data_IF_964971535399
#
_entry.id   IF_964971535399
#
_cell.length_a   1.000
_cell.length_b   1.000
_cell.length_c   1.000
_cell.angle_alpha   90.00
_cell.angle_beta   90.00
_cell.angle_gamma   90.00
#
_symmetry.space_group_name_H-M   'P 1'
#
loop_
_entity.id
_entity.type
_entity.pdbx_description
1 polymer ?
#
# COMPACT_ATOMS: atom_id res chain seq x y z
N UNK A 1 -35.24 -21.50 -20.47
CA UNK A 1 -34.51 -21.15 -19.31
C UNK A 1 -33.37 -22.24 -19.18
N UNK A 2 -32.22 -21.83 -19.58
CA UNK A 2 -31.13 -22.12 -20.14
C UNK A 2 -29.58 -21.25 -19.21
N UNK A 3 -28.98 -21.22 -17.79
CA UNK A 3 -28.42 -20.65 -17.01
C UNK A 3 -27.59 -19.85 -17.86
N UNK A 4 -27.14 -18.50 -17.50
CA UNK A 4 -26.30 -17.60 -17.26
C UNK A 4 -25.66 -17.89 -16.32
N UNK A 5 -24.45 -18.51 -16.69
CA UNK A 5 -23.56 -18.14 -15.42
C UNK A 5 -21.89 -18.78 -15.68
N UNK A 6 -21.57 -18.05 -16.65
CA UNK A 6 -20.86 -18.23 -18.18
C UNK A 6 -19.77 -16.80 -17.80
N UNK A 7 -20.47 -16.10 -16.71
CA UNK A 7 -19.17 -14.94 -16.88
C UNK A 7 -18.83 -15.15 -14.95
N UNK A 8 -18.17 -15.62 -14.62
CA UNK A 8 -17.54 -15.56 -13.63
C UNK A 8 -16.13 -16.60 -13.77
N UNK A 9 -15.32 -16.21 -14.65
CA UNK A 9 -13.71 -16.04 -15.14
C UNK A 9 -13.56 -14.72 -14.31
N UNK A 10 -13.60 -14.96 -13.11
CA UNK A 10 -12.72 -14.18 -12.53
C UNK A 10 -11.29 -13.96 -12.83
N UNK A 11 -10.73 -12.33 -13.52
CA UNK A 11 -9.70 -12.16 -13.86
C UNK A 11 -8.73 -12.43 -12.98
N UNK A 12 -8.17 -13.32 -11.71
CA UNK A 12 -7.23 -13.57 -11.00
C UNK A 12 -6.20 -14.40 -11.46
N UNK A 13 -5.63 -14.01 -12.97
CA UNK A 13 -4.35 -14.01 -13.17
C UNK A 13 -3.66 -13.55 -13.74
N UNK A 14 -4.66 -11.93 -13.70
CA UNK A 14 -3.69 -11.10 -14.39
C UNK A 14 -3.19 -9.82 -13.44
N UNK A 15 -3.18 -10.25 -11.79
CA UNK A 15 -2.66 -9.20 -10.73
C UNK A 15 -1.26 -9.86 -10.25
N UNK A 16 -0.95 -10.89 -10.56
CA UNK A 16 0.69 -11.30 -10.45
C UNK A 16 1.82 -11.14 -11.73
N UNK A 17 1.61 -11.02 -12.32
CA UNK A 17 2.74 -9.73 -13.48
C UNK A 17 3.77 -8.82 -12.85
N UNK A 18 4.22 -9.23 -11.73
CA UNK A 18 5.10 -8.53 -10.89
C UNK A 18 6.46 -8.29 -11.99
N UNK A 19 6.19 -6.92 -12.51
CA UNK A 19 7.53 -6.46 -13.26
C UNK A 19 8.81 -7.07 -13.25
N UNK A 20 9.47 -7.64 -13.82
CA UNK A 20 10.77 -7.90 -13.61
C UNK A 20 11.91 -7.04 -12.94
N UNK A 21 11.87 -5.62 -13.71
CA UNK A 21 12.79 -4.55 -13.21
C UNK A 21 12.14 -4.30 -11.89
N UNK A 22 10.73 -4.63 -11.65
CA UNK A 22 10.57 -3.89 -10.29
C UNK A 22 11.41 -5.05 -9.23
N UNK A 23 10.69 -6.24 -9.65
CA UNK A 23 11.27 -7.55 -8.15
C UNK A 23 12.75 -6.70 -8.58
N UNK A 24 13.64 -6.93 -9.42
CA UNK A 24 14.81 -6.91 -9.18
C UNK A 24 15.11 -6.01 -8.54
N UNK A 25 14.78 -4.66 -8.75
CA UNK A 25 14.78 -3.53 -8.60
C UNK A 25 14.68 -3.41 -6.60
N UNK A 26 13.31 -4.28 -5.77
CA UNK A 26 12.98 -4.60 -4.64
C UNK A 26 14.03 -5.72 -3.96
N UNK A 27 14.09 -6.29 -4.98
CA UNK A 27 15.65 -7.97 -4.23
C UNK A 27 16.61 -7.09 -3.96
N UNK A 28 17.32 -5.97 -5.09
CA UNK A 28 18.65 -5.45 -4.87
C UNK A 28 19.05 -4.61 -3.39
N UNK A 29 17.63 -3.37 -3.77
CA UNK A 29 17.46 -2.77 -2.33
C UNK A 29 16.95 -2.93 -1.77
N UNK A 30 16.41 -4.66 -1.11
CA UNK A 30 16.68 -5.75 0.46
C UNK A 30 14.38 -4.96 0.72
N UNK A 31 13.72 -4.41 -0.25
CA UNK A 31 12.60 -4.06 -0.19
C UNK A 31 11.62 -4.97 -0.08
N UNK A 32 12.13 -6.13 -0.15
CA UNK A 32 11.36 -7.30 -0.17
C UNK A 32 11.27 -7.92 1.54
N UNK A 33 12.54 -7.33 2.35
CA UNK A 33 12.39 -7.74 3.57
C UNK A 33 12.60 -7.11 4.63
N UNK A 34 11.66 -5.79 4.46
CA UNK A 34 11.27 -4.85 5.52
C UNK A 34 10.63 -5.38 6.42
N UNK A 35 9.56 -6.12 5.98
CA UNK A 35 8.68 -6.69 7.38
C UNK A 35 8.33 -8.12 6.70
N UNK A 36 7.70 -8.79 7.53
CA UNK A 36 6.81 -10.32 7.13
C UNK A 36 6.12 -10.03 6.00
N UNK A 37 5.71 -9.24 5.99
CA UNK A 37 4.47 -8.98 4.94
C UNK A 37 5.01 -8.64 2.82
N UNK A 38 6.21 -8.07 3.38
CA UNK A 38 6.65 -8.42 2.17
C UNK A 38 7.84 -9.31 2.08
N UNK A 39 8.25 -10.04 2.47
CA UNK A 39 8.78 -11.22 2.66
C UNK A 39 7.92 -12.33 1.96
N UNK A 40 6.74 -12.27 2.67
CA UNK A 40 5.33 -13.00 2.17
C UNK A 40 4.99 -12.65 0.71
N UNK A 41 5.06 -11.58 0.71
CA UNK A 41 4.77 -10.91 -1.04
C UNK A 41 6.29 -11.49 -1.94
N UNK A 42 7.02 -11.09 -1.52
CA UNK A 42 8.19 -12.14 -2.36
C UNK A 42 8.15 -13.64 -2.83
N UNK A 43 7.96 -14.21 -1.33
CA UNK A 43 7.87 -15.48 -1.79
C UNK A 43 6.42 -16.03 -2.81
N UNK A 44 5.46 -15.29 -2.60
CA UNK A 44 4.70 -15.49 -3.39
C UNK A 44 4.50 -15.35 -4.90
N UNK A 45 5.03 -14.13 -5.15
CA UNK A 45 5.59 -14.05 -6.46
C UNK A 45 6.44 -15.07 -7.20
N UNK A 46 7.26 -15.46 -6.62
CA UNK A 46 8.33 -16.77 -6.78
C UNK A 46 7.30 -18.13 -6.95
N UNK A 47 6.77 -18.39 -6.23
CA UNK A 47 5.85 -19.14 -6.02
C UNK A 47 4.79 -19.26 -7.18
N UNK A 48 4.21 -18.12 -7.87
CA UNK A 48 3.00 -17.32 -8.77
C UNK A 48 4.23 -17.87 -10.13
N UNK A 49 5.40 -17.31 -10.22
CA UNK A 49 6.37 -17.70 -10.99
C UNK A 49 6.80 -18.75 -11.53
N UNK A 50 6.61 -19.95 -10.67
CA UNK A 50 7.26 -21.34 -10.78
C UNK A 50 5.58 -21.71 -11.19
N UNK A 51 4.56 -21.67 -10.58
CA UNK A 51 3.31 -22.25 -10.82
C UNK A 51 3.09 -21.90 -12.22
N UNK A 52 3.00 -20.56 -13.08
CA UNK A 52 2.96 -20.17 -14.00
C UNK A 52 3.91 -20.52 -15.74
N UNK A 53 5.27 -20.72 -15.14
CA UNK A 53 6.45 -20.59 -15.94
C UNK A 53 6.99 -22.52 -15.74
N UNK A 54 6.37 -23.10 -15.41
CA UNK A 54 6.84 -24.42 -15.10
C UNK A 54 6.38 -25.16 -16.40
N UNK A 55 7.24 -25.68 -16.96
CA UNK A 55 6.68 -27.15 -18.02
C UNK A 55 6.22 -28.27 -16.79
N UNK A 56 6.54 -28.78 -15.69
CA UNK A 56 5.78 -29.99 -14.87
C UNK A 56 5.18 -28.94 -13.55
N UNK A 57 4.73 -29.46 -13.31
CA UNK A 57 4.34 -29.03 -11.67
C UNK A 57 5.06 -29.38 -10.63
N UNK A 58 6.13 -28.48 -10.35
CA UNK A 58 7.27 -28.60 -9.21
C UNK A 58 7.03 -28.03 -8.08
N UNK A 59 5.64 -28.15 -7.93
CA UNK A 59 5.45 -26.62 -6.95
C UNK A 59 4.93 -27.33 -5.64
N UNK A 60 5.61 -28.77 -5.14
CA UNK A 60 5.31 -29.33 -3.99
C UNK A 60 6.96 -29.27 -3.20
N UNK A 61 7.67 -28.47 -4.05
CA UNK A 61 9.40 -28.86 -3.29
C UNK A 61 9.55 -27.25 -3.06
N UNK A 62 8.25 -26.50 -3.54
CA UNK A 62 8.68 -25.13 -3.36
C UNK A 62 9.05 -23.86 -2.13
N UNK A 63 8.02 -24.93 -0.64
CA UNK A 63 8.22 -24.14 0.32
C UNK A 63 9.80 -24.09 0.88
N UNK A 64 10.67 -25.92 0.58
CA UNK A 64 11.51 -26.01 1.32
C UNK A 64 12.67 -25.81 0.69
N UNK A 65 13.14 -25.15 -1.06
CA UNK A 65 13.51 -24.58 -1.32
C UNK A 65 13.26 -23.22 -1.04
N UNK A 66 12.62 -22.46 -0.78
CA UNK A 66 12.60 -20.96 0.21
C UNK A 66 13.06 -21.07 0.94
N UNK A 67 12.84 -22.32 2.12
CA UNK A 67 13.70 -22.36 3.34
C UNK A 67 15.21 -22.15 3.42
N UNK A 68 15.56 -23.09 2.29
CA UNK A 68 17.05 -23.22 2.00
C UNK A 68 17.09 -21.74 1.47
N UNK A 69 17.09 -20.99 0.49
CA UNK A 69 16.95 -19.96 0.12
C UNK A 69 17.84 -19.20 1.41
N UNK A 70 16.48 -18.82 2.47
CA UNK A 70 16.89 -18.27 3.31
C UNK A 70 18.10 -18.52 4.41
N UNK A 71 18.51 -19.66 4.90
CA UNK A 71 19.18 -20.42 5.52
C UNK A 71 20.39 -19.15 5.40
N UNK A 72 21.00 -18.99 4.04
CA UNK A 72 22.63 -18.31 3.77
C UNK A 72 22.65 -16.54 4.42
N UNK A 73 23.12 -15.75 4.74
CA UNK A 73 22.99 -14.44 5.41
C UNK A 73 23.14 -13.88 3.95
N UNK A 74 22.52 -12.93 4.07
CA UNK A 74 23.04 -11.95 2.59
C UNK A 74 24.24 -11.15 2.92
N UNK A 75 24.93 -11.59 2.10
CA UNK A 75 26.51 -10.91 2.29
C UNK A 75 26.90 -9.84 1.38
N UNK A 76 25.23 -9.11 0.62
CA UNK A 76 25.79 -8.08 -0.62
C UNK A 76 26.63 -6.97 -0.06
N UNK A 77 27.62 -6.16 -0.38
CA UNK A 77 28.16 -5.58 -0.15
C UNK A 77 27.79 -4.21 -0.10
N UNK A 78 26.66 -3.43 -0.96
CA UNK A 78 25.87 -2.47 -0.94
C UNK A 78 25.27 -2.35 -0.48
N UNK A 79 24.69 -2.84 0.16
CA UNK A 79 23.25 -3.09 0.90
C UNK A 79 24.22 -2.70 2.77
N UNK A 80 23.77 -1.53 3.15
CA UNK A 80 24.30 -0.98 4.26
C UNK A 80 24.20 -2.44 5.30
N UNK A 81 25.57 -2.09 6.39
CA UNK A 81 25.36 -2.77 7.59
C UNK A 81 24.41 -3.34 8.51
N UNK A 82 23.49 -2.29 8.77
CA UNK A 82 22.34 -2.17 9.80
C UNK A 82 21.05 -2.98 8.95
N UNK A 83 21.15 -2.72 7.66
CA UNK A 83 19.71 -3.17 7.04
C UNK A 83 20.26 -4.69 6.26
N UNK A 84 20.86 -4.71 6.53
CA UNK A 84 21.42 -6.10 6.62
C UNK A 84 21.48 -7.14 7.54
N UNK A 85 21.39 -6.51 8.83
CA UNK A 85 21.35 -7.39 9.97
C UNK A 85 19.80 -7.22 10.02
N UNK A 86 18.74 -6.66 9.73
CA UNK A 86 17.50 -6.82 9.63
C UNK A 86 17.01 -7.27 8.71
N UNK A 87 17.88 -7.90 7.52
CA UNK A 87 17.37 -8.50 6.59
C UNK A 87 17.38 -9.85 7.28
N UNK A 88 18.64 -10.53 7.54
CA UNK A 88 19.24 -11.71 8.17
C UNK A 88 18.35 -12.45 9.14
N UNK A 89 17.72 -11.21 10.12
CA UNK A 89 16.89 -11.29 11.28
C UNK A 89 15.12 -12.07 10.50
N UNK A 90 15.25 -11.14 9.85
CA UNK A 90 13.94 -11.45 9.14
C UNK A 90 13.80 -12.70 8.39
N UNK A 91 15.11 -12.97 7.70
CA UNK A 91 15.22 -14.41 6.60
C UNK A 91 15.26 -15.92 7.73
N UNK A 92 15.82 -15.41 9.19
CA UNK A 92 16.09 -16.27 9.99
C UNK A 92 14.48 -16.54 10.82
N UNK A 93 13.88 -15.54 11.01
CA UNK A 93 12.25 -15.19 11.21
C UNK A 93 11.53 -16.38 10.69
N UNK A 94 11.27 -15.91 9.84
CA UNK A 94 10.12 -16.68 8.19
C UNK A 94 11.05 -17.93 8.16
N UNK A 95 11.93 -18.67 7.96
CA UNK A 95 12.67 -19.75 8.15
C UNK A 95 12.24 -20.93 9.02
N UNK A 96 11.64 -20.13 10.24
CA UNK A 96 11.89 -20.77 11.17
C UNK A 96 10.13 -21.15 11.74
N UNK A 97 9.32 -20.28 10.97
CA UNK A 97 7.72 -20.87 10.56
C UNK A 97 7.65 -21.64 10.08
N UNK A 98 8.76 -21.62 8.61
CA UNK A 98 9.28 -23.07 7.68
C UNK A 98 9.25 -23.95 7.63
N UNK A 99 10.20 -24.07 9.03
CA UNK A 99 10.89 -25.44 9.56
C UNK A 99 9.65 -25.89 10.40
N UNK A 100 9.30 -25.47 11.21
CA UNK A 100 8.50 -25.39 12.62
C UNK A 100 7.46 -26.24 12.61
N UNK A 101 6.57 -25.52 11.37
CA UNK A 101 5.25 -25.19 10.86
C UNK A 101 5.11 -24.42 9.33
N UNK A 102 5.25 -25.35 8.74
CA UNK A 102 5.42 -25.44 7.30
C UNK A 102 3.73 -25.19 6.51
N UNK A 103 2.99 -25.64 7.79
CA UNK A 103 1.26 -25.61 7.53
C UNK A 103 0.63 -24.14 7.23
N UNK A 104 1.07 -23.33 7.98
CA UNK A 104 0.90 -22.16 8.16
C UNK A 104 1.23 -21.73 6.37
N UNK A 105 2.31 -21.92 5.73
CA UNK A 105 2.17 -21.63 4.11
C UNK A 105 1.76 -22.27 3.12
N UNK A 106 1.75 -23.75 3.72
CA UNK A 106 0.70 -24.59 2.88
C UNK A 106 -0.99 -24.40 2.44
N UNK A 107 -1.31 -23.67 3.85
CA UNK A 107 -2.23 -23.58 3.82
C UNK A 107 -2.76 -21.80 3.15
N UNK A 108 -2.07 -20.87 2.88
CA UNK A 108 -1.80 -19.80 2.21
C UNK A 108 -1.87 -20.47 1.03
N UNK A 109 -0.90 -21.08 0.18
CA UNK A 109 -0.61 -21.50 -1.09
C UNK A 109 -1.13 -21.90 -1.78
N UNK A 110 -2.96 -22.93 -0.70
CA UNK A 110 -3.77 -23.72 -1.28
C UNK A 110 -4.91 -22.88 -1.42
N UNK A 111 -5.08 -21.14 -0.95
CA UNK A 111 -6.15 -20.57 -1.52
C UNK A 111 -6.20 -20.21 -2.87
N UNK A 112 -7.47 -20.41 -3.21
CA UNK A 112 -7.48 -19.72 -4.36
C UNK A 112 -7.53 -18.02 -4.74
N UNK A 113 -7.29 -17.42 -3.55
CA UNK A 113 -7.15 -16.43 -3.50
C UNK A 113 -5.52 -15.81 -2.40
N UNK A 114 -4.56 -16.52 -2.81
CA UNK A 114 -3.39 -16.37 -1.89
C UNK A 114 -3.00 -15.71 -2.27
N UNK A 115 -2.59 -14.73 -3.37
CA UNK A 115 -2.37 -13.27 -3.46
C UNK A 115 -2.56 -12.11 -2.93
N UNK A 116 -3.67 -12.13 -2.14
CA UNK A 116 -4.83 -11.45 -1.90
C UNK A 116 -4.13 -10.42 -0.50
N UNK A 117 -4.83 -9.36 -0.16
CA UNK A 117 -3.92 -8.77 1.29
C UNK A 117 -4.58 -9.34 2.16
N UNK A 118 -6.28 -9.70 2.12
CA UNK A 118 -6.85 -10.52 3.48
C UNK A 118 -6.14 -11.81 3.63
N UNK A 119 -5.37 -12.90 2.23
CA UNK A 119 -4.95 -14.02 2.97
C UNK A 119 -3.69 -13.84 3.13
N UNK A 120 -3.09 -12.94 2.65
CA UNK A 120 -1.51 -12.59 3.28
C UNK A 120 -1.48 -11.85 4.63
N UNK A 121 -2.39 -10.75 5.05
CA UNK A 121 -2.88 -10.45 5.88
C UNK A 121 -3.51 -11.61 7.64
N UNK A 122 -3.86 -12.72 6.81
CA UNK A 122 -4.75 -14.36 7.54
C UNK A 122 -3.56 -14.69 8.18
N UNK A 123 -2.74 -15.20 7.35
CA UNK A 123 -1.18 -15.75 7.36
C UNK A 123 -0.45 -14.96 8.51
N UNK A 124 0.03 -13.94 7.99
CA UNK A 124 0.20 -13.10 9.42
C UNK A 124 -0.10 -13.24 10.73
N UNK A 125 -1.37 -13.40 10.69
CA UNK A 125 -2.50 -13.63 12.12
C UNK A 125 -1.73 -14.88 12.42
N UNK A 126 -1.78 -15.99 11.60
CA UNK A 126 -1.88 -17.22 11.96
C UNK A 126 0.20 -17.61 12.48
N UNK A 127 0.75 -17.02 12.37
CA UNK A 127 2.51 -16.64 12.42
C UNK A 127 2.16 -16.38 13.63
N UNK A 128 1.73 -15.15 13.90
CA UNK A 128 1.51 -14.36 15.47
C UNK A 128 1.19 -15.35 16.43
N UNK A 129 -0.40 -16.05 15.98
CA UNK A 129 -1.00 -17.25 17.12
C UNK A 129 -0.49 -18.20 17.06
N UNK A 130 0.19 -18.96 16.59
CA UNK A 130 1.82 -19.67 16.53
C UNK A 130 2.81 -18.82 17.48
N UNK A 131 3.24 -18.16 17.62
CA UNK A 131 4.12 -17.73 17.96
C UNK A 131 3.37 -17.58 19.51
N UNK A 132 2.46 -17.24 19.92
CA UNK A 132 1.41 -16.98 21.19
C UNK A 132 1.87 -18.58 21.27
N UNK A 133 1.44 -19.89 20.81
CA UNK A 133 1.51 -21.14 21.40
C UNK A 133 2.38 -21.65 21.63
N UNK A 134 3.23 -21.24 20.94
CA UNK A 134 4.77 -21.95 20.52
C UNK A 134 5.47 -22.25 22.14
N UNK A 135 5.65 -23.76 22.56
CA UNK A 135 6.50 -23.96 23.62
C UNK A 135 7.58 -24.65 23.53
N UNK A 136 8.02 -24.96 22.07
CA UNK A 136 9.41 -25.24 22.13
C UNK A 136 11.02 -24.57 22.26
N UNK A 137 11.98 -25.02 21.96
CA UNK A 137 13.14 -24.63 22.78
C UNK A 137 13.18 -23.94 21.17
N UNK A 138 12.87 -22.36 21.29
CA UNK A 138 13.46 -21.13 19.68
C UNK A 138 15.26 -21.37 20.14
N UNK A 139 16.14 -22.14 19.28
CA UNK A 139 17.58 -21.85 19.08
C UNK A 139 17.97 -20.70 19.35
N UNK A 140 19.24 -20.13 20.14
CA UNK A 140 19.33 -19.27 20.58
C UNK A 140 19.74 -17.76 19.67
N UNK A 141 19.30 -18.22 18.27
CA UNK A 141 19.12 -16.83 16.79
C UNK A 141 17.86 -16.71 17.09
N UNK A 142 16.54 -17.07 17.85
CA UNK A 142 15.33 -16.06 17.61
C UNK A 142 14.53 -15.48 19.35
N UNK A 143 14.54 -14.54 19.43
CA UNK A 143 13.76 -14.30 20.68
C UNK A 143 12.71 -14.10 20.04
N UNK A 144 11.69 -14.87 20.35
CA UNK A 144 10.55 -15.27 20.39
C UNK A 144 9.20 -14.11 20.83
N UNK A 145 9.76 -13.94 22.22
CA UNK A 145 8.84 -12.75 22.77
C UNK A 145 8.94 -11.58 21.94
N UNK A 146 10.37 -11.07 21.90
CA UNK A 146 10.68 -9.82 20.72
C UNK A 146 10.17 -9.66 19.78
N UNK A 147 9.67 -10.68 19.03
CA UNK A 147 9.50 -10.90 17.62
C UNK A 147 7.66 -11.02 17.40
N UNK A 148 7.19 -11.43 18.84
CA UNK A 148 5.50 -11.40 18.93
C UNK A 148 5.42 -9.75 19.50
N UNK A 149 6.14 -9.30 19.88
CA UNK A 149 6.30 -7.46 20.26
C UNK A 149 6.43 -6.61 18.93
N UNK A 150 7.55 -7.31 18.18
CA UNK A 150 7.57 -6.50 16.87
C UNK A 150 6.52 -6.74 15.51
N UNK A 151 5.78 -7.75 16.06
CA UNK A 151 4.87 -8.43 14.91
C UNK A 151 3.24 -7.20 15.29
N UNK A 152 3.53 -7.10 16.32
CA UNK A 152 1.97 -6.58 17.27
C UNK A 152 2.24 -4.84 17.11
N UNK A 153 3.34 -4.59 16.89
CA UNK A 153 4.07 -3.12 17.07
C UNK A 153 3.42 -2.56 15.25
N UNK A 154 4.42 -3.47 14.43
CA UNK A 154 3.90 -3.36 13.26
C UNK A 154 2.75 -3.57 12.62
N UNK A 155 2.12 -4.56 12.77
CA UNK A 155 0.69 -5.03 12.60
C UNK A 155 -0.67 -5.31 13.31
N UNK A 156 -0.74 -4.07 14.56
CA UNK A 156 -0.94 -3.87 15.29
C UNK A 156 -2.94 -3.93 14.80
N UNK A 157 -3.38 -3.71 13.42
CA UNK A 157 -4.28 -3.07 13.10
C UNK A 157 -4.97 -4.64 12.12
N UNK A 158 -3.89 -5.84 12.36
CA UNK A 158 -4.56 -7.04 12.31
C UNK A 158 -4.86 -7.60 12.41
N UNK A 159 -4.61 -7.47 14.60
CA UNK A 159 -4.59 -7.94 15.48
C UNK A 159 -5.86 -7.61 16.72
N UNK A 160 -6.30 -6.35 15.75
CA UNK A 160 -7.88 -5.88 16.54
C UNK A 160 -8.72 -6.72 15.51
N UNK A 161 -9.15 -7.80 16.53
CA UNK A 161 -10.36 -8.25 16.04
C UNK A 161 -11.54 -6.94 15.64
N UNK A 162 -12.43 -7.33 15.02
CA UNK A 162 -12.92 -5.90 14.26
C UNK A 162 -14.00 -5.40 15.53
N UNK A 163 -13.38 -4.53 16.45
CA UNK A 163 -14.05 -3.11 17.02
C UNK A 163 -13.81 -1.88 16.09
N UNK A 164 -14.45 -3.23 15.01
CA UNK A 164 -15.31 -1.91 14.21
C UNK A 164 -16.89 -2.04 14.62
N UNK A 165 -16.80 -2.10 15.97
CA UNK A 165 -18.38 -1.48 15.86
C UNK A 165 -18.28 -0.03 16.02
N UNK A 166 -18.81 -0.12 14.97
CA UNK A 166 -19.13 1.90 14.54
C UNK A 166 -18.39 2.60 14.93
N UNK A 167 -17.21 2.98 15.28
CA UNK A 167 -17.09 4.55 15.15
C UNK A 167 -17.45 4.84 13.75
N UNK A 168 -18.55 5.28 13.94
CA UNK A 168 -19.59 6.33 13.53
C UNK A 168 -18.91 7.48 14.40
N UNK A 169 -17.69 7.98 13.92
CA UNK A 169 -17.20 9.06 14.10
C UNK A 169 -19.00 9.87 13.53
N UNK A 170 -19.45 10.66 14.30
CA UNK A 170 -21.32 11.28 14.24
C UNK A 170 -20.77 12.17 13.11
N UNK A 171 -21.18 11.77 12.41
CA UNK A 171 -21.21 12.08 10.61
C UNK A 171 -21.53 13.57 11.43
N UNK A 172 -20.36 14.32 11.44
CA UNK A 172 -20.18 15.71 11.69
C UNK A 172 -20.71 15.62 10.00
N UNK A 173 -21.74 16.53 9.98
CA UNK A 173 -22.84 17.05 8.94
C UNK A 173 -21.30 17.44 7.99
N UNK A 174 -20.53 17.39 6.81
CA UNK A 174 -19.68 17.68 6.30
C UNK A 174 -19.81 19.12 5.79
N UNK A 175 -18.92 19.70 6.26
CA UNK A 175 -19.26 21.21 6.27
C UNK A 175 -19.36 21.84 4.45
N UNK A 176 -18.32 20.63 4.17
CA UNK A 176 -18.35 21.23 2.81
C UNK A 176 -18.75 19.80 1.67
N UNK A 177 -19.82 19.93 0.84
CA UNK A 177 -20.17 18.71 -0.21
C UNK A 177 -19.29 18.79 -1.42
N UNK A 178 -18.70 19.82 -1.65
CA UNK A 178 -18.07 19.67 -3.09
C UNK A 178 -16.58 20.30 -3.01
N UNK A 179 -15.60 19.84 -3.28
CA UNK A 179 -13.95 20.19 -3.47
C UNK A 179 -14.28 21.81 -3.63
N UNK A 180 -14.93 22.54 -4.82
CA UNK A 180 -14.88 23.69 -4.96
C UNK A 180 -15.59 24.44 -3.96
N UNK A 181 -15.77 24.42 -3.27
CA UNK A 181 -16.65 24.83 -1.84
C UNK A 181 -14.89 25.76 -1.08
N UNK A 182 -13.94 24.86 -1.03
CA UNK A 182 -12.71 25.24 -0.42
C UNK A 182 -11.93 25.88 -1.11
N UNK A 183 -12.58 26.26 -2.42
CA UNK A 183 -11.49 27.07 -3.52
C UNK A 183 -11.42 28.57 -3.34
N UNK A 184 -10.48 29.40 -3.06
CA UNK A 184 -10.77 30.37 -3.32
C UNK A 184 -11.40 31.38 -4.23
N UNK A 185 -12.54 32.04 -4.15
CA UNK A 185 -13.12 32.89 -4.85
C UNK A 185 -14.34 33.82 -4.14
N UNK A 186 -14.62 34.63 -5.45
CA UNK A 186 -15.89 35.79 -4.46
C UNK A 186 -17.07 35.40 -4.38
N UNK A 187 -17.94 34.21 -5.39
CA UNK A 187 -18.61 33.64 -5.70
C UNK A 187 -18.49 32.45 -5.76
N UNK A 188 -19.89 31.82 -5.78
CA UNK A 188 -19.92 29.98 -6.59
C UNK A 188 -19.03 30.05 -7.42
N UNK A 189 -19.48 30.73 -8.84
CA UNK A 189 -19.31 30.57 -10.23
C UNK A 189 -18.11 31.09 -10.05
N UNK A 190 -16.60 31.81 -9.69
CA UNK A 190 -15.46 31.57 -9.80
C UNK A 190 -15.02 30.46 -9.25
N UNK A 191 -15.49 30.28 -7.99
CA UNK A 191 -14.93 29.00 -7.18
C UNK A 191 -15.42 27.56 -8.16
N UNK A 192 -16.31 27.43 -8.86
CA UNK A 192 -16.93 26.13 -9.83
C UNK A 192 -15.68 26.26 -10.99
N UNK A 193 -15.78 27.32 -11.37
CA UNK A 193 -14.65 27.66 -12.81
C UNK A 193 -13.60 27.68 -12.40
N UNK A 194 -12.73 28.02 -11.25
CA UNK A 194 -11.52 27.52 -11.16
C UNK A 194 -10.99 25.82 -10.31
N UNK A 195 -12.37 24.94 -10.05
CA UNK A 195 -12.23 23.86 -9.84
C UNK A 195 -12.23 22.87 -11.29
N UNK A 196 -13.19 23.92 -12.42
CA UNK A 196 -13.42 23.14 -14.13
C UNK A 196 -11.65 23.44 -14.04
N UNK A 197 -10.99 24.24 -13.91
CA UNK A 197 -9.39 25.12 -14.75
C UNK A 197 -8.66 23.73 -13.68
N UNK A 198 -9.10 23.87 -12.50
CA UNK A 198 -8.10 22.85 -12.33
C UNK A 198 -8.19 21.16 -12.77
N UNK A 199 -9.11 20.69 -13.27
CA UNK A 199 -9.36 18.77 -13.53
C UNK A 199 -9.21 19.65 -14.75
N UNK A 200 -9.37 20.07 -16.07
CA UNK A 200 -9.19 20.52 -16.89
C UNK A 200 -7.12 20.79 -17.22
N UNK A 201 -6.47 21.06 -16.33
CA UNK A 201 -5.51 20.72 -16.04
C UNK A 201 -4.49 19.52 -15.36
N UNK A 202 -6.03 18.88 -14.95
CA UNK A 202 -5.21 17.32 -14.28
C UNK A 202 -5.54 16.36 -15.95
N UNK A 203 -6.53 16.78 -16.74
CA UNK A 203 -6.56 16.09 -17.35
C UNK A 203 -6.06 15.96 -19.00
N UNK A 204 -5.18 17.34 -19.02
CA UNK A 204 -4.55 17.86 -20.41
C UNK A 204 -2.73 17.04 -19.65
N UNK A 205 -2.36 17.10 -18.49
CA UNK A 205 -1.54 16.49 -18.29
C UNK A 205 -1.67 15.01 -17.85
N UNK A 206 -2.81 14.28 -18.05
CA UNK A 206 -2.84 13.11 -17.93
C UNK A 206 -2.53 12.59 -16.50
N UNK A 207 -2.82 13.23 -15.10
CA UNK A 207 -2.93 12.87 -13.42
C UNK A 207 -4.90 12.14 -13.65
N UNK A 208 -5.55 12.41 -14.50
CA UNK A 208 -6.60 12.25 -14.23
C UNK A 208 -7.42 11.43 -15.47
N UNK A 209 -8.28 10.11 -15.59
CA UNK A 209 -9.48 10.81 -16.91
C UNK A 209 -10.88 10.51 -16.60
N UNK A 210 -11.33 10.61 -17.64
CA UNK A 210 -12.91 11.31 -17.21
C UNK A 210 -13.24 9.78 -16.99
N UNK A 211 -14.33 9.31 -15.87
CA UNK A 211 -15.18 7.95 -15.64
C UNK A 211 -16.46 8.14 -16.48
N UNK A 212 -17.25 7.00 -16.36
CA UNK A 212 -18.32 6.63 -17.06
C UNK A 212 -19.32 7.61 -16.22
N UNK A 213 -19.03 8.14 -15.30
CA UNK A 213 -20.13 9.00 -14.23
C UNK A 213 -19.78 10.29 -14.87
N UNK A 214 -20.89 11.17 -14.68
CA UNK A 214 -20.21 12.39 -15.15
C UNK A 214 -19.63 13.65 -13.94
N UNK A 215 -18.85 14.21 -13.85
CA UNK A 215 -18.49 15.05 -12.81
C UNK A 215 -17.50 13.93 -11.78
N UNK A 216 -17.00 13.16 -11.76
CA UNK A 216 -16.14 11.39 -11.72
C UNK A 216 -15.07 11.63 -12.61
N UNK A 217 -13.94 11.23 -11.93
CA UNK A 217 -13.06 11.32 -12.65
C UNK A 217 -12.08 9.86 -11.94
N UNK A 218 -11.34 9.25 -12.56
CA UNK A 218 -10.16 8.06 -12.40
C UNK A 218 -8.80 8.45 -12.60
N UNK A 219 -8.10 8.72 -11.13
CA UNK A 219 -6.71 8.80 -10.72
C UNK A 219 -6.34 8.10 -11.40
N UNK A 220 -5.11 8.17 -12.16
CA UNK A 220 -4.11 7.39 -13.18
C UNK A 220 -3.30 6.48 -12.53
N UNK A 221 -2.73 7.14 -11.51
CA UNK A 221 -0.74 6.74 -10.59
C UNK A 221 -1.87 5.80 -9.49
N UNK A 222 -1.70 4.99 -9.91
CA UNK A 222 -1.86 3.64 -8.66
C UNK A 222 -0.47 3.09 -7.90
N UNK A 223 0.74 3.71 -8.52
CA UNK A 223 1.30 3.26 -7.62
C UNK A 223 2.00 3.90 -6.35
N UNK A 224 2.99 3.28 -5.80
CA UNK A 224 3.61 3.80 -4.51
C UNK A 224 3.55 5.40 -4.24
N UNK A 225 3.81 5.99 -5.07
CA UNK A 225 3.48 7.73 -4.91
C UNK A 225 2.25 8.39 -5.26
N UNK A 226 1.47 7.54 -5.55
CA UNK A 226 -0.32 8.57 -5.87
C UNK A 226 -0.91 9.04 -4.59
N UNK A 227 -0.46 8.73 -3.41
CA UNK A 227 -0.87 9.46 -2.64
C UNK A 227 -0.22 10.66 -1.88
N UNK A 228 0.95 10.26 -2.36
CA UNK A 228 1.93 11.94 -2.19
C UNK A 228 1.37 12.68 -3.27
N UNK A 229 1.46 12.36 -4.75
CA UNK A 229 0.65 13.42 -5.18
C UNK A 229 -0.67 14.39 -4.75
N UNK A 230 -1.61 13.47 -4.99
CA UNK A 230 -2.70 13.82 -4.54
C UNK A 230 -2.45 14.84 -3.08
N UNK A 231 -1.88 14.11 -1.84
CA UNK A 231 -1.28 15.41 -0.68
C UNK A 231 -1.07 16.83 -1.07
N UNK A 232 0.10 16.00 -2.08
CA UNK A 232 1.13 17.56 -2.97
C UNK A 232 0.38 18.51 -3.73
N UNK A 233 -0.56 18.33 -4.46
CA UNK A 233 -1.87 18.85 -5.11
C UNK A 233 -2.21 19.55 -4.26
N UNK A 234 -3.12 19.43 -2.65
CA UNK A 234 -3.82 19.81 -1.57
C UNK A 234 -2.84 21.46 -1.20
N UNK A 235 -1.66 20.83 -0.80
CA UNK A 235 -0.65 20.99 -0.03
C UNK A 235 -0.06 22.43 -1.16
N UNK A 236 0.42 22.60 -2.35
CA UNK A 236 0.31 23.65 -3.51
C UNK A 236 -0.59 24.57 -3.11
N UNK A 237 -1.80 23.82 -3.67
CA UNK A 237 -3.45 24.91 -3.67
C UNK A 237 -3.46 25.50 -2.20
N UNK A 238 -3.10 24.65 -1.11
CA UNK A 238 -2.76 25.75 -0.03
C UNK A 238 -1.77 26.51 0.03
N UNK A 239 -0.35 26.61 -0.22
CA UNK A 239 0.57 27.43 -0.04
C UNK A 239 0.80 28.34 -1.66
N UNK A 240 0.11 28.15 -2.42
CA UNK A 240 -0.26 29.43 -3.41
C UNK A 240 -1.53 29.88 -3.40
N UNK A 241 -2.61 29.53 -1.72
CA UNK A 241 -3.31 30.78 -1.21
C UNK A 241 -4.62 30.43 -2.14
N UNK A 242 -4.79 29.23 -2.80
CA UNK A 242 -6.01 28.77 -3.98
C UNK A 242 -7.08 28.14 -2.78
N UNK A 243 -6.75 27.90 -1.84
CA UNK A 243 -7.19 27.64 -0.16
C UNK A 243 -7.51 28.15 0.99
N UNK A 244 -9.05 28.69 1.32
CA UNK A 244 -9.16 29.82 2.45
C UNK A 244 -8.77 28.85 3.49
N UNK A 245 -9.07 27.79 4.01
CA UNK A 245 -8.85 27.18 5.66
C UNK A 245 -8.32 26.13 5.44
N UNK A 246 -7.15 25.73 5.93
CA UNK A 246 -7.42 24.03 6.38
C UNK A 246 -8.29 23.35 7.34
N UNK A 247 -8.69 22.46 6.56
CA UNK A 247 -9.30 21.52 7.08
C UNK A 247 -8.92 20.09 7.52
N UNK A 248 -9.43 19.36 8.26
CA UNK A 248 -9.02 18.03 8.90
C UNK A 248 -8.62 17.13 8.07
N UNK A 249 -7.99 16.32 8.12
CA UNK A 249 -7.61 15.92 7.25
C UNK A 249 -8.68 14.06 6.36
N UNK A 250 -9.65 13.63 7.29
CA UNK A 250 -10.47 13.40 6.43
C UNK A 250 -11.64 14.18 6.10
N UNK A 251 -11.69 14.99 6.22
CA UNK A 251 -12.54 16.11 5.18
C UNK A 251 -11.62 16.31 4.23
N UNK A 252 -10.56 16.77 4.25
CA UNK A 252 -10.19 16.52 2.59
C UNK A 252 -10.12 15.06 2.08
N UNK A 253 -9.87 14.20 2.57
CA UNK A 253 -9.90 13.04 1.64
C UNK A 253 -11.52 13.08 1.49
N UNK A 254 -12.69 13.25 2.49
CA UNK A 254 -13.88 13.53 1.13
C UNK A 254 -13.95 13.89 0.55
N UNK A 255 -13.65 15.12 0.58
CA UNK A 255 -13.62 16.01 -0.68
C UNK A 255 -12.92 15.61 -1.67
N UNK A 256 -11.62 15.44 -2.07
CA UNK A 256 -11.45 14.09 -2.95
C UNK A 256 -12.05 13.05 -3.53
N UNK A 257 -12.43 12.23 -2.45
CA UNK A 257 -13.45 11.49 -3.15
C UNK A 257 -14.80 11.30 -3.67
N UNK A 258 -15.02 12.70 -3.19
CA UNK A 258 -16.42 13.50 -4.00
C UNK A 258 -16.33 13.45 -5.60
N UNK A 259 -15.36 13.63 -6.01
CA UNK A 259 -14.93 13.52 -7.47
C UNK A 259 -13.80 13.00 -8.12
N UNK A 260 -12.99 11.83 -7.25
CA UNK A 260 -11.78 11.76 -7.78
C UNK A 260 -12.42 10.13 -7.27
N UNK A 261 -11.88 8.72 -8.38
CA UNK A 261 -12.00 7.47 -8.12
C UNK A 261 -10.62 7.19 -7.56
N UNK A 262 -9.77 6.89 -6.95
CA UNK A 262 -8.22 6.13 -6.79
C UNK A 262 -8.50 4.19 -5.83
N UNK A 263 -7.56 3.97 -6.11
CA UNK A 263 -7.36 2.65 -5.33
C UNK A 263 -6.49 2.94 -4.22
N UNK A 264 -6.18 3.92 -3.50
CA UNK A 264 -5.13 4.13 -2.23
C UNK A 264 -6.59 3.96 -1.22
N UNK A 265 -6.12 2.97 -0.47
CA UNK A 265 -6.75 2.78 1.15
C UNK A 265 -6.93 4.31 1.85
N UNK A 266 -8.21 3.94 2.51
CA UNK A 266 -8.54 5.43 2.80
C UNK A 266 -7.90 5.92 4.28
N UNK A 267 -7.30 4.68 4.60
CA UNK A 267 -6.79 4.86 5.86
C UNK A 267 -5.05 5.50 5.70
N UNK A 268 -4.66 5.16 4.36
CA UNK A 268 -3.76 5.64 4.03
C UNK A 268 -3.48 7.39 3.30
N UNK A 269 -5.07 7.19 2.35
CA UNK A 269 -5.06 8.42 2.06
C UNK A 269 -5.18 9.41 2.75
N UNK A 270 -6.30 9.43 3.94
CA UNK A 270 -6.54 10.07 5.14
C UNK A 270 -5.28 11.00 5.96
N UNK A 271 -4.13 9.75 6.16
CA UNK A 271 -2.82 9.97 6.94
C UNK A 271 -2.33 10.93 5.74
N UNK A 272 -2.00 11.10 4.75
CA UNK A 272 -1.98 11.46 3.48
C UNK A 272 -1.77 12.51 3.75
N UNK A 273 -2.97 13.43 4.27
CA UNK A 273 -3.44 14.84 4.32
C UNK A 273 -3.15 15.52 6.08
N UNK A 274 -2.95 14.48 6.80
CA UNK A 274 -2.11 14.96 7.98
C UNK A 274 -1.42 16.03 8.13
N UNK A 275 -1.89 16.87 8.88
CA UNK A 275 -0.48 18.21 8.89
C UNK A 275 0.88 17.91 9.39
N UNK A 276 1.44 16.62 10.12
CA UNK A 276 2.60 16.12 10.37
C UNK A 276 3.13 15.84 8.76
N UNK A 277 2.20 14.99 8.14
CA UNK A 277 2.62 14.91 6.66
C UNK A 277 2.92 15.86 5.63
N UNK A 278 1.93 16.74 5.60
CA UNK A 278 1.88 17.75 4.81
C UNK A 278 3.17 18.70 5.49
N UNK A 279 3.37 18.54 6.34
CA UNK A 279 4.78 19.44 6.67
C UNK A 279 5.73 19.02 5.88
N UNK A 280 6.24 17.53 5.88
CA UNK A 280 7.08 17.34 5.40
C UNK A 280 7.69 17.52 3.86
N UNK A 281 6.42 18.44 3.12
CA UNK A 281 6.34 18.82 1.78
C UNK A 281 7.64 19.89 2.10
N UNK A 282 7.54 20.71 3.15
CA UNK A 282 8.68 21.72 3.79
C UNK A 282 10.08 21.02 2.97
N UNK A 283 10.29 20.60 2.36
CA UNK A 283 11.46 20.15 2.53
C UNK A 283 12.52 20.31 1.59
N UNK A 284 14.22 19.98 1.64
CA UNK A 284 15.25 20.60 0.51
C UNK A 284 14.61 19.80 -0.38
N UNK A 285 15.59 20.30 -1.41
CA UNK A 285 15.29 19.84 -3.14
C UNK A 285 15.88 18.48 -3.57
N UNK A 286 17.00 17.57 -2.42
CA UNK A 286 17.43 16.34 -2.10
C UNK A 286 16.56 15.23 -1.79
N UNK A 287 15.22 15.80 -1.12
CA UNK A 287 14.18 15.30 -0.81
C UNK A 287 13.11 14.87 -1.69
N UNK A 288 12.88 13.41 -1.84
CA UNK A 288 11.56 12.79 -2.88
C UNK A 288 10.73 13.59 -2.83
N UNK A 289 10.38 14.21 -1.64
CA UNK A 289 9.14 15.22 -1.55
C UNK A 289 9.27 16.40 -2.60
N UNK A 290 10.22 16.64 -2.58
CA UNK A 290 10.45 17.85 -3.16
C UNK A 290 9.76 18.20 -4.86
N UNK A 291 10.36 16.37 -5.26
CA UNK A 291 10.13 16.43 -6.90
C UNK A 291 8.52 16.56 -6.58
N UNK A 292 7.47 16.19 -5.94
CA UNK A 292 6.21 15.98 -6.35
C UNK A 292 5.49 17.43 -5.71
N UNK A 293 6.02 18.33 -5.02
CA UNK A 293 5.74 19.71 -4.77
C UNK A 293 5.81 20.83 -6.32
N UNK A 294 7.44 20.03 -6.47
CA UNK A 294 7.74 20.93 -7.93
C UNK A 294 6.60 20.58 -9.02
N UNK A 295 7.08 19.38 -9.31
CA UNK A 295 5.50 19.19 -9.87
C UNK A 295 4.32 19.56 -10.36
N UNK A 296 3.70 19.50 -8.68
CA UNK A 296 2.43 20.14 -8.73
C UNK A 296 2.35 21.87 -8.78
N UNK A 297 3.73 22.74 -8.13
CA UNK A 297 3.57 23.87 -8.98
C UNK A 297 3.56 24.29 -9.80
N UNK A 298 4.26 23.75 -10.96
CA UNK A 298 4.12 23.54 -12.58
C UNK A 298 3.54 23.16 -12.71
N UNK A 299 1.95 22.50 -12.52
CA UNK A 299 1.09 22.28 -12.87
C UNK A 299 0.08 23.01 -12.43
N UNK A 300 -0.06 23.90 -11.34
CA UNK A 300 -0.89 24.39 -11.02
C UNK A 300 -0.21 26.09 -11.57
N UNK A 301 0.24 26.38 -12.03
CA UNK A 301 0.69 27.63 -12.08
C UNK A 301 -0.04 28.89 -13.18
N UNK A 302 -0.89 28.16 -13.88
CA UNK A 302 -1.49 29.15 -14.70
C UNK A 302 -2.94 28.76 -13.59
N UNK A 303 -3.16 28.70 -12.72
CA UNK A 303 -4.61 28.24 -12.00
C UNK A 303 -5.47 29.58 -11.29
#
# INVERSE_FOLDING_TARGET
>A
MCNENEEKEMNLHSNLQYPLFKYLSEEFNGSFYQSELTCLNRMLILYHNRLSFSIDDDTSSFLDEFAQHLEKPIAYWWIPAYKRQHINVLRTRIRFVLKNNPQIFRNLLSRPDYSSFEAKRQTIKDIYQWLVTFSGEAGSAIEVIDWKNDLQAEFDQFFQETKQAKEKMAPQKPAFEHFYQILKGKDKAEKQDKFRRLVDILLREQWITSSEKPGFYQFRNSSTGGRLQLAAIYYTLGKQGHIDRQLPAPQVAGLFNSWLSHDISQKSFIKAFQTEQLDTFNCSSNRPRHKYVTECRLLLRDL
#
